data_IF_398254831289
#
_entry.id   IF_398254831289
#
_cell.length_a   1.000
_cell.length_b   1.000
_cell.length_c   1.000
_cell.angle_alpha   90.00
_cell.angle_beta   90.00
_cell.angle_gamma   90.00
#
_symmetry.space_group_name_H-M   'P 1'
#
loop_
_entity.id
_entity.type
_entity.pdbx_description
1 polymer ?
#
# COMPACT_ATOMS: atom_id res chain seq x y z
N UNK A 1 -22.90 -16.29 6.18
CA UNK A 1 -22.84 -14.73 7.32
C UNK A 1 -22.10 -14.02 6.98
N UNK A 2 -21.87 -12.70 7.28
CA UNK A 2 -20.86 -11.48 6.59
C UNK A 2 -19.52 -11.92 7.21
N UNK A 3 -19.33 -12.57 8.49
CA UNK A 3 -18.28 -13.04 9.01
C UNK A 3 -17.51 -14.31 8.24
N UNK A 4 -18.71 -15.46 7.62
CA UNK A 4 -18.34 -16.44 6.71
C UNK A 4 -18.11 -16.31 5.65
N UNK A 5 -18.22 -15.38 4.83
CA UNK A 5 -18.06 -14.82 3.77
C UNK A 5 -16.91 -13.88 3.40
N UNK A 6 -16.19 -13.06 4.64
CA UNK A 6 -15.42 -12.51 4.77
C UNK A 6 -13.81 -13.69 5.19
N UNK A 7 -14.20 -14.72 6.08
CA UNK A 7 -13.50 -15.66 6.74
C UNK A 7 -13.14 -16.40 5.15
N UNK A 8 -14.33 -17.18 4.31
CA UNK A 8 -14.51 -17.94 2.77
C UNK A 8 -13.26 -17.38 2.05
N UNK A 9 -13.61 -15.79 1.69
CA UNK A 9 -12.87 -14.89 0.76
C UNK A 9 -10.98 -14.96 1.60
N UNK A 10 -10.74 -14.65 2.36
CA UNK A 10 -9.49 -14.32 2.81
C UNK A 10 -8.92 -15.55 3.31
N UNK A 11 -9.40 -16.71 3.95
CA UNK A 11 -9.07 -18.13 4.09
C UNK A 11 -9.38 -19.26 3.66
N UNK A 12 -9.17 -19.51 2.45
CA UNK A 12 -10.14 -20.86 1.83
C UNK A 12 -10.00 -22.02 2.14
N UNK A 13 -8.46 -22.07 2.92
CA UNK A 13 -8.16 -22.97 3.53
C UNK A 13 -7.94 -23.01 5.18
N UNK A 14 -7.28 -23.78 6.07
CA UNK A 14 -7.13 -23.65 7.43
C UNK A 14 -6.49 -22.55 7.25
N UNK A 15 -6.81 -22.05 8.83
CA UNK A 15 -6.47 -20.89 9.57
C UNK A 15 -5.18 -21.30 10.42
N UNK A 16 -3.90 -21.29 10.34
CA UNK A 16 -2.46 -21.42 10.86
C UNK A 16 -1.78 -20.23 11.04
N UNK A 17 -0.79 -20.22 11.80
CA UNK A 17 0.09 -19.08 11.95
C UNK A 17 1.15 -18.97 10.60
N UNK A 18 1.05 -19.71 9.39
CA UNK A 18 1.63 -19.15 8.41
C UNK A 18 0.55 -17.92 7.58
N UNK A 19 -0.75 -17.66 8.35
CA UNK A 19 -1.72 -17.09 7.31
C UNK A 19 -1.59 -16.12 7.72
N UNK A 20 -0.83 -14.98 8.56
CA UNK A 20 -0.69 -13.67 8.74
C UNK A 20 -1.06 -12.77 7.59
N UNK A 21 -0.25 -13.15 6.52
CA UNK A 21 -0.24 -12.48 5.56
C UNK A 21 -1.56 -12.30 4.96
N UNK A 22 -2.64 -12.89 5.16
CA UNK A 22 -4.06 -13.34 4.95
C UNK A 22 -4.46 -12.15 5.29
N UNK A 23 -4.00 -12.56 6.90
CA UNK A 23 -4.77 -11.42 7.97
C UNK A 23 -4.78 -9.69 7.42
N UNK A 24 -3.40 -9.87 6.55
CA UNK A 24 -2.55 -8.42 6.66
C UNK A 24 -3.61 -7.47 5.34
N UNK A 25 -3.58 -8.64 4.60
CA UNK A 25 -4.41 -8.45 3.29
C UNK A 25 -6.09 -7.84 3.54
N UNK A 26 -6.49 -8.26 4.90
CA UNK A 26 -8.25 -7.94 5.06
C UNK A 26 -7.67 -6.27 5.82
N UNK A 27 -6.56 -5.96 6.25
CA UNK A 27 -6.14 -4.60 6.70
C UNK A 27 -6.45 -4.05 5.71
N UNK A 28 -5.42 -4.41 4.48
CA UNK A 28 -4.84 -3.38 3.80
C UNK A 28 -5.82 -3.10 2.26
N UNK A 29 -6.65 -3.95 2.29
CA UNK A 29 -7.70 -3.96 1.60
C UNK A 29 -9.34 -3.07 1.88
N UNK A 30 -9.17 -2.84 3.25
CA UNK A 30 -10.22 -2.05 4.10
C UNK A 30 -9.99 -1.47 4.95
N UNK A 31 -9.06 -0.89 5.36
CA UNK A 31 -8.37 0.82 5.46
C UNK A 31 -7.59 1.38 4.26
N UNK A 32 -7.44 0.58 2.91
CA UNK A 32 -6.50 1.40 1.91
C UNK A 32 -7.06 1.50 0.65
N UNK A 33 -7.23 -0.28 0.55
CA UNK A 33 -7.55 -0.49 -0.89
C UNK A 33 -9.12 0.05 -1.64
N UNK A 34 -9.90 -0.80 -0.63
CA UNK A 34 -11.41 -0.21 -1.37
C UNK A 34 -11.67 0.82 -1.09
N UNK A 35 -11.22 1.70 0.09
CA UNK A 35 -11.84 3.53 -0.43
C UNK A 35 -10.64 3.94 -1.23
N UNK A 36 -9.40 3.58 -1.82
CA UNK A 36 -9.10 4.12 -2.74
C UNK A 36 -9.23 3.84 -4.03
N UNK A 37 -9.82 2.65 -4.50
CA UNK A 37 -10.41 2.60 -5.30
C UNK A 37 -11.75 3.14 -5.78
N UNK A 38 -12.16 3.41 -4.55
CA UNK A 38 -14.13 4.23 -4.70
C UNK A 38 -13.67 5.66 -4.94
N UNK A 39 -12.71 6.45 -4.51
CA UNK A 39 -12.03 8.12 -4.76
C UNK A 39 -11.85 7.46 -6.44
N UNK A 40 -10.81 6.73 -6.54
CA UNK A 40 -9.95 7.05 -7.58
C UNK A 40 -10.93 6.67 -8.71
N UNK A 41 -12.13 5.65 -8.88
CA UNK A 41 -12.97 5.55 -9.95
C UNK A 41 -13.47 6.46 -10.62
N UNK A 42 -14.33 7.06 -8.90
CA UNK A 42 -15.30 8.60 -9.15
C UNK A 42 -14.49 9.82 -9.99
N UNK A 43 -13.36 9.62 -9.68
CA UNK A 43 -12.42 10.59 -10.43
C UNK A 43 -11.75 10.05 -11.26
N UNK A 44 -11.98 9.01 -12.34
CA UNK A 44 -10.79 7.55 -13.41
C UNK A 44 -10.23 8.88 -14.58
N UNK A 45 -11.22 10.01 -14.85
CA UNK A 45 -10.64 10.87 -16.13
C UNK A 45 -9.62 11.53 -16.10
N UNK A 46 -9.58 11.95 -14.63
CA UNK A 46 -8.31 13.04 -14.04
C UNK A 46 -7.67 12.46 -12.98
N UNK A 47 -7.80 11.12 -12.40
CA UNK A 47 -6.89 10.54 -11.49
C UNK A 47 -5.42 9.62 -12.10
N UNK A 48 -4.87 10.05 -11.67
CA UNK A 48 -3.19 8.95 -12.14
C UNK A 48 -3.18 7.85 -10.96
N UNK A 49 -3.42 6.43 -11.13
CA UNK A 49 -3.18 5.83 -10.00
C UNK A 49 -1.84 4.99 -9.64
N UNK A 50 -1.21 4.54 -8.69
CA UNK A 50 -0.15 3.82 -8.71
C UNK A 50 -0.17 2.69 -7.42
N UNK A 51 0.34 1.47 -7.82
CA UNK A 51 0.69 0.70 -6.96
C UNK A 51 1.87 0.25 -6.51
N UNK A 52 2.60 0.97 -5.10
CA UNK A 52 4.04 0.70 -5.19
C UNK A 52 4.02 -1.05 -4.79
N UNK A 53 5.20 -1.59 -5.46
CA UNK A 53 5.19 -2.83 -5.03
C UNK A 53 6.76 -3.27 -4.78
N UNK A 54 7.53 -2.01 -5.25
CA UNK A 54 9.09 -2.16 -4.87
C UNK A 54 9.90 -2.37 -3.60
N UNK A 55 10.26 -3.45 -3.41
CA UNK A 55 10.93 -4.31 -2.27
C UNK A 55 12.26 -3.74 -2.29
N UNK A 56 12.87 -2.49 -2.02
CA UNK A 56 14.06 -2.12 -1.89
C UNK A 56 14.56 -1.57 -0.51
N UNK A 57 15.79 -1.72 -0.47
CA UNK A 57 16.44 -1.65 1.13
C UNK A 57 16.47 -0.52 1.79
N UNK A 58 16.08 0.53 1.62
CA UNK A 58 15.60 2.19 2.39
C UNK A 58 14.86 1.96 2.89
N UNK A 59 13.76 1.62 2.26
CA UNK A 59 12.94 1.27 3.92
C UNK A 59 13.16 0.36 4.75
N UNK A 60 13.01 0.84 6.20
CA UNK A 60 13.60 0.59 7.34
C UNK A 60 12.97 -1.18 7.26
N UNK A 61 13.85 -2.32 7.84
CA UNK A 61 13.71 -3.56 8.28
C UNK A 61 12.83 -3.45 8.98
N UNK A 62 11.79 -4.96 8.76
CA UNK A 62 10.47 -4.85 9.91
C UNK A 62 10.69 -5.14 11.66
N UNK A 63 10.70 -4.57 12.88
CA UNK A 63 10.70 -4.75 13.77
C UNK A 63 11.50 -5.92 14.07
N UNK A 64 12.50 -6.31 14.99
CA UNK A 64 12.63 -7.28 14.93
C UNK A 64 12.49 -8.21 15.96
N UNK A 65 11.32 -7.67 16.62
CA UNK A 65 10.30 -8.52 17.32
C UNK A 65 9.44 -9.12 16.67
N UNK A 66 8.89 -8.94 15.07
CA UNK A 66 8.00 -9.28 14.59
C UNK A 66 8.57 -11.06 14.14
N UNK A 67 7.41 -11.28 15.25
CA UNK A 67 8.09 -13.18 14.77
C UNK A 67 7.31 -13.87 13.81
N UNK A 68 6.84 -13.40 12.78
CA UNK A 68 6.41 -13.56 11.30
C UNK A 68 7.56 -12.72 10.36
N UNK A 69 7.88 -13.84 9.10
CA UNK A 69 8.41 -13.06 7.99
C UNK A 69 7.58 -13.02 7.05
N UNK A 70 7.68 -11.67 7.19
CA UNK A 70 6.46 -11.22 6.09
C UNK A 70 7.28 -10.31 4.98
N UNK A 71 6.62 -11.06 3.69
CA UNK A 71 7.45 -10.28 2.38
C UNK A 71 6.06 -9.20 1.94
N UNK A 72 6.62 -7.73 1.55
CA UNK A 72 6.43 -6.92 0.75
C UNK A 72 6.58 -5.76 1.34
N UNK A 73 5.59 -4.58 0.24
CA UNK A 73 6.01 -2.88 0.93
C UNK A 73 4.89 -3.03 1.99
N UNK A 74 5.11 -1.90 2.41
CA UNK A 74 4.96 -1.43 4.29
C UNK A 74 4.14 -0.17 4.02
N UNK A 75 3.33 0.11 4.72
CA UNK A 75 2.83 1.56 4.79
C UNK A 75 3.92 2.83 4.92
N UNK A 76 4.18 3.61 3.90
CA UNK A 76 4.92 4.72 3.84
C UNK A 76 5.82 4.11 3.67
N UNK A 77 6.67 2.65 3.09
CA UNK A 77 7.90 2.54 2.36
C UNK A 77 8.18 3.27 1.04
N UNK A 78 7.36 3.96 0.55
CA UNK A 78 7.20 4.59 -0.77
C UNK A 78 7.61 5.92 -0.42
N UNK A 79 7.35 6.77 0.93
CA UNK A 79 7.92 7.77 1.07
C UNK A 79 9.84 7.57 1.13
N UNK A 80 10.49 6.88 1.13
CA UNK A 80 12.28 6.62 1.15
C UNK A 80 12.25 7.08 -0.35
N UNK A 81 11.53 6.97 -1.28
CA UNK A 81 12.00 6.96 -2.46
C UNK A 81 11.39 8.32 -2.78
N UNK A 82 10.54 9.35 -1.94
CA UNK A 82 10.71 10.48 -2.32
C UNK A 82 11.40 11.59 -1.64
N UNK A 83 11.34 11.51 -0.25
CA UNK A 83 12.49 11.73 0.95
C UNK A 83 13.13 11.53 1.72
N UNK A 84 14.30 12.39 1.74
CA UNK A 84 15.66 12.10 2.20
C UNK A 84 15.25 12.33 4.03
N UNK A 85 15.83 10.74 4.58
CA UNK A 85 15.47 10.54 5.73
C UNK A 85 16.82 10.68 6.11
N UNK A 86 17.36 11.40 7.84
CA UNK A 86 18.87 11.57 8.05
C UNK A 86 18.40 10.44 9.53
N UNK A 87 16.88 10.02 9.89
CA UNK A 87 16.56 9.65 11.22
C UNK A 87 17.75 8.34 11.28
N UNK A 88 18.18 7.90 12.70
CA UNK A 88 18.94 6.67 12.63
C UNK A 88 17.87 5.74 12.59
N UNK A 89 18.28 4.27 11.70
CA UNK A 89 17.55 3.32 11.94
C UNK A 89 16.41 3.47 10.70
N UNK A 90 16.23 4.47 10.16
CA UNK A 90 15.18 5.10 8.99
C UNK A 90 16.25 5.39 7.92
N UNK A 91 17.00 4.79 7.49
CA UNK A 91 17.63 4.43 6.02
C UNK A 91 18.68 5.49 5.38
N UNK A 92 19.84 5.14 5.87
CA UNK A 92 20.99 5.94 5.62
C UNK A 92 21.23 6.13 3.65
N UNK A 93 19.82 6.78 2.72
CA UNK A 93 19.47 6.42 1.47
C UNK A 93 20.71 6.37 0.30
N UNK A 94 22.40 7.02 1.52
CA UNK A 94 23.25 7.38 0.22
C UNK A 94 24.05 6.00 -0.01
N UNK A 95 24.36 5.23 1.12
CA UNK A 95 25.64 4.44 1.31
C UNK A 95 24.48 3.11 1.97
N UNK A 96 24.43 2.27 1.01
CA UNK A 96 24.15 0.87 1.33
C UNK A 96 25.44 0.38 1.83
N UNK A 97 25.95 -0.62 2.73
CA UNK A 97 27.37 -0.63 2.59
C UNK A 97 28.55 -0.44 1.93
N UNK A 98 28.52 1.09 1.53
CA UNK A 98 29.69 1.64 1.05
C UNK A 98 29.58 1.55 -0.53
N UNK A 99 28.34 0.71 -1.02
CA UNK A 99 27.95 0.74 -2.40
C UNK A 99 26.73 1.42 -2.64
N UNK A 100 27.22 1.72 -4.08
CA UNK A 100 25.38 2.75 -4.78
C UNK A 100 24.97 1.63 -5.13
N UNK A 101 23.53 1.15 -4.75
CA UNK A 101 22.49 0.62 -4.90
C UNK A 101 21.93 1.54 -6.07
N UNK A 102 22.48 1.01 -7.20
CA UNK A 102 21.28 1.70 -8.25
C UNK A 102 20.16 1.47 -8.60
N UNK A 103 19.68 0.43 -8.50
CA UNK A 103 18.08 0.02 -8.34
C UNK A 103 17.35 1.27 -7.44
N UNK A 104 17.80 1.35 -6.43
CA UNK A 104 16.88 2.70 -5.70
C UNK A 104 17.03 3.78 -6.09
N UNK A 105 18.06 4.34 -6.65
CA UNK A 105 18.58 5.49 -7.25
C UNK A 105 17.52 5.63 -7.98
N UNK A 106 17.32 4.67 -9.17
CA UNK A 106 16.40 4.64 -10.29
C UNK A 106 14.86 4.67 -10.10
N UNK A 107 14.93 4.15 -8.97
CA UNK A 107 13.23 4.09 -8.44
C UNK A 107 13.00 5.49 -7.47
N UNK A 108 13.74 6.08 -6.87
CA UNK A 108 13.72 7.15 -6.65
C UNK A 108 13.45 8.40 -7.80
N UNK A 109 14.65 8.81 -8.80
CA UNK A 109 14.68 9.50 -9.28
C UNK A 109 13.25 9.09 -10.08
N UNK A 110 13.02 7.83 -10.66
CA UNK A 110 11.53 8.19 -10.98
C UNK A 110 10.30 8.68 -10.09
N UNK A 111 10.30 8.26 -9.06
CA UNK A 111 9.38 8.65 -7.79
C UNK A 111 9.46 10.42 -7.72
N UNK A 112 10.55 11.03 -7.77
CA UNK A 112 10.56 12.42 -7.55
C UNK A 112 10.20 13.39 -8.76
N UNK A 113 10.25 12.71 -9.50
CA UNK A 113 10.25 13.51 -11.30
C UNK A 113 9.00 13.33 -11.75
N UNK A 114 8.28 11.87 -11.41
CA UNK A 114 7.02 12.06 -11.18
C UNK A 114 5.68 12.90 -10.68
N UNK A 115 6.34 12.91 -8.90
CA UNK A 115 5.56 13.58 -8.27
C UNK A 115 6.11 15.01 -8.46
N UNK A 116 7.10 15.63 -8.77
CA UNK A 116 7.28 17.18 -9.31
C UNK A 116 6.47 17.25 -10.37
N UNK A 117 6.38 16.51 -11.14
CA UNK A 117 6.13 16.74 -12.54
C UNK A 117 4.67 17.28 -11.94
N UNK A 118 3.63 15.74 -11.74
CA UNK A 118 2.66 16.33 -11.46
C UNK A 118 2.31 17.37 -10.54
N UNK A 119 3.02 17.82 -9.71
CA UNK A 119 2.63 19.23 -9.10
C UNK A 119 3.05 20.11 -10.17
N UNK A 120 3.60 20.31 -10.75
CA UNK A 120 3.85 21.48 -11.75
C UNK A 120 2.91 21.80 -12.59
N UNK A 121 2.05 20.37 -13.47
CA UNK A 121 1.83 20.60 -14.61
C UNK A 121 0.45 19.62 -14.61
N UNK A 122 0.15 19.01 -13.56
CA UNK A 122 -1.14 18.15 -13.78
C UNK A 122 -0.88 16.64 -14.22
N UNK A 123 -0.32 16.54 -14.80
CA UNK A 123 0.15 15.12 -15.38
C UNK A 123 1.76 14.48 -14.54
N UNK A 124 2.16 12.86 -13.99
CA UNK A 124 3.21 13.21 -14.32
C UNK A 124 4.54 12.56 -14.84
N UNK A 125 3.55 11.71 -15.74
CA UNK A 125 4.67 11.56 -16.95
C UNK A 125 3.78 11.86 -18.34
N UNK A 126 3.98 11.84 -19.55
CA UNK A 126 3.40 11.74 -20.70
C UNK A 126 3.15 10.15 -20.64
N UNK A 127 4.23 9.24 -20.74
CA UNK A 127 3.64 7.58 -20.64
C UNK A 127 2.17 7.36 -19.57
N UNK A 128 2.68 8.11 -18.54
CA UNK A 128 1.63 7.60 -17.22
C UNK A 128 0.03 8.24 -17.61
N UNK A 129 -1.17 7.45 -18.02
CA UNK A 129 -2.00 7.86 -18.65
C UNK A 129 -3.09 7.38 -17.17
N UNK A 130 -4.69 8.51 -17.31
CA UNK A 130 -5.31 8.23 -16.42
C UNK A 130 -5.86 7.19 -15.99
N UNK A 131 -6.78 6.58 -15.14
CA UNK A 131 -7.01 5.99 -14.60
C UNK A 131 -7.90 4.72 -15.78
N UNK A 132 -8.97 6.02 -16.18
CA UNK A 132 -9.78 5.58 -17.34
C UNK A 132 -9.02 5.07 -18.97
N UNK A 133 -7.91 5.34 -19.12
CA UNK A 133 -6.92 4.86 -20.00
C UNK A 133 -6.35 3.80 -20.16
N UNK A 134 -5.60 3.64 -19.07
CA UNK A 134 -4.40 2.92 -18.74
C UNK A 134 -4.53 2.36 -18.01
N UNK A 135 -5.55 2.39 -16.27
CA UNK A 135 -5.41 1.55 -14.98
C UNK A 135 -4.49 2.28 -14.68
N UNK A 136 -3.49 1.50 -13.72
CA UNK A 136 -2.37 1.90 -12.06
C UNK A 136 -1.37 1.63 -12.86
N UNK A 137 -0.05 2.64 -12.72
CA UNK A 137 0.88 1.85 -12.75
C UNK A 137 1.46 1.12 -11.76
N UNK A 138 2.26 0.29 -11.92
CA UNK A 138 2.92 -0.48 -11.05
C UNK A 138 4.11 -0.33 -10.95
N UNK A 139 4.72 0.56 -9.68
CA UNK A 139 6.14 0.35 -8.98
C UNK A 139 7.14 -0.26 -8.47
N UNK A 140 7.73 -1.38 -9.63
CA UNK A 140 8.39 -2.76 -9.23
C UNK A 140 9.50 -2.02 -9.87
N UNK A 141 10.37 -3.10 -10.22
CA UNK A 141 11.49 -3.53 -10.44
C UNK A 141 11.63 -4.90 -11.48
N UNK A 142 11.35 -4.93 -12.88
CA UNK A 142 11.11 -3.44 -13.82
C UNK A 142 9.82 -2.92 -13.09
N UNK A 143 9.72 -1.74 -13.96
CA UNK A 143 7.86 -1.08 -13.61
C UNK A 143 7.32 -1.76 -14.99
N UNK A 144 6.07 -2.00 -14.12
CA UNK A 144 4.72 -2.74 -14.91
C UNK A 144 3.41 -1.44 -14.75
N UNK A 145 2.47 -2.37 -15.21
CA UNK A 145 1.13 -1.79 -15.29
C UNK A 145 0.15 -2.92 -14.87
N UNK A 146 -0.64 -2.21 -14.23
CA UNK A 146 -2.20 -3.22 -13.73
C UNK A 146 -3.21 -2.50 -14.24
N UNK A 147 -4.22 -2.90 -15.16
CA UNK A 147 -5.51 -2.68 -15.62
C UNK A 147 -6.30 -2.71 -14.75
N UNK A 148 -7.15 -1.60 -15.05
CA UNK A 148 -8.50 -1.44 -13.82
C UNK A 148 -9.43 -2.67 -13.58
N UNK A 149 -9.59 -3.52 -14.63
CA UNK A 149 -10.17 -5.06 -14.00
C UNK A 149 -9.68 -5.60 -12.75
N UNK A 150 -8.25 -5.89 -12.96
CA UNK A 150 -6.99 -6.51 -12.50
C UNK A 150 -6.93 -6.06 -11.20
N UNK A 151 -6.41 -4.78 -11.01
CA UNK A 151 -7.07 -3.49 -9.75
C UNK A 151 -8.15 -4.06 -8.91
N UNK A 152 -9.05 -3.90 -9.54
CA UNK A 152 -10.70 -3.90 -8.88
C UNK A 152 -10.77 -4.92 -8.43
N UNK A 153 -10.62 -6.23 -9.28
CA UNK A 153 -10.31 -7.55 -8.59
C UNK A 153 -10.18 -7.89 -7.24
N UNK A 154 -8.58 -7.20 -7.26
CA UNK A 154 -7.70 -7.46 -6.21
C UNK A 154 -8.26 -6.67 -4.81
N UNK A 155 -8.39 -5.59 -5.21
CA UNK A 155 -9.10 -4.37 -3.83
C UNK A 155 -10.38 -4.09 -3.73
N UNK A 156 -11.48 -4.09 -4.65
CA UNK A 156 -12.53 -3.61 -4.31
C UNK A 156 -14.21 -4.55 -4.69
N UNK A 157 -13.58 -5.69 -5.56
CA UNK A 157 -15.33 -5.99 -5.78
C UNK A 157 -15.85 -6.96 -4.84
N UNK A 158 -14.87 -7.68 -3.85
CA UNK A 158 -15.32 -7.98 -3.07
C UNK A 158 -16.33 -7.44 -1.81
N UNK A 159 -15.30 -6.06 -1.51
CA UNK A 159 -15.83 -5.29 -0.61
C UNK A 159 -17.75 -4.53 -1.18
N UNK A 160 -17.29 -4.20 -2.21
CA UNK A 160 -18.22 -3.72 -2.89
C UNK A 160 -19.60 -4.72 -2.98
N UNK A 161 -19.50 -5.92 -3.75
CA UNK A 161 -20.61 -7.10 -3.34
C UNK A 161 -20.93 -7.29 -2.02
N UNK A 162 -20.42 -7.19 -0.99
CA UNK A 162 -20.92 -7.36 0.21
C UNK A 162 -21.42 -6.44 0.49
N UNK A 163 -21.28 -4.80 0.52
CA UNK A 163 -21.92 -3.84 0.54
C UNK A 163 -23.39 -4.02 0.17
N UNK A 164 -23.15 -4.30 -0.95
CA UNK A 164 -24.59 -4.24 -2.02
C UNK A 164 -25.92 -5.40 -1.14
N UNK A 165 -25.13 -6.64 -0.84
CA UNK A 165 -26.08 -7.18 -0.08
C UNK A 165 -26.24 -6.75 1.24
N UNK A 166 -25.71 -6.10 1.90
CA UNK A 166 -26.35 -5.44 2.98
C UNK A 166 -27.22 -4.37 2.74
N UNK A 167 -27.09 -3.66 1.62
CA UNK A 167 -27.71 -2.54 1.27
C UNK A 167 -29.25 -3.12 1.15
N UNK A 168 -29.56 -4.64 0.96
CA UNK A 168 -30.42 -5.01 0.39
C UNK A 168 -31.73 -5.46 1.47
N UNK A 169 -30.81 -5.83 2.94
CA UNK A 169 -31.48 -5.79 4.25
C UNK A 169 -30.83 -4.47 5.21
N UNK A 170 -32.17 -3.80 5.36
CA UNK A 170 -32.01 -2.49 6.36
C UNK A 170 -30.69 -2.90 7.67
N UNK A 171 -30.16 -2.20 7.47
CA UNK A 171 -29.04 -1.89 8.29
C UNK A 171 -27.55 -1.51 7.73
N UNK A 172 -27.48 -0.16 8.40
CA UNK A 172 -26.25 0.67 7.74
C UNK A 172 -25.15 0.04 8.53
N UNK A 173 -24.04 -0.28 7.72
CA UNK A 173 -22.96 -0.43 8.37
C UNK A 173 -21.80 0.70 8.76
N UNK A 174 -21.93 0.58 10.83
CA UNK A 174 -21.26 1.34 10.84
C UNK A 174 -20.21 0.93 10.97
N UNK A 175 -19.11 1.33 10.14
CA UNK A 175 -17.47 0.48 10.26
C UNK A 175 -16.53 0.65 11.39
N UNK A 176 -17.25 0.70 13.02
CA UNK A 176 -16.05 1.25 13.97
C UNK A 176 -14.95 0.11 14.10
N UNK A 177 -14.09 1.01 13.16
CA UNK A 177 -12.68 0.23 13.33
C UNK A 177 -11.94 0.86 14.73
N UNK A 178 -11.77 0.03 15.61
CA UNK A 178 -10.57 0.03 16.89
C UNK A 178 -9.45 0.21 15.99
N UNK A 179 -9.01 1.82 16.36
CA UNK A 179 -7.61 2.42 15.53
C UNK A 179 -6.44 1.79 16.95
N UNK A 180 -5.76 0.31 16.98
CA UNK A 180 -4.64 0.23 17.66
C UNK A 180 -3.44 0.65 16.89
N UNK A 181 -3.33 2.25 17.34
CA UNK A 181 -2.12 2.76 16.90
C UNK A 181 -0.79 1.99 18.31
N UNK A 182 -0.05 1.35 17.81
CA UNK A 182 1.00 1.09 18.87
C UNK A 182 2.23 1.96 18.20
N UNK A 183 1.84 3.22 18.88
CA UNK A 183 2.68 4.41 19.31
C UNK A 183 2.98 3.85 20.43
N UNK A 184 4.13 2.77 21.44
CA UNK A 184 4.32 2.92 22.55
C UNK A 184 6.10 1.92 21.83
N UNK A 185 6.96 2.92 21.86
CA UNK A 185 7.42 3.47 22.98
C UNK A 185 8.34 4.89 22.40
N UNK A 186 7.76 6.27 22.53
CA UNK A 186 8.61 7.09 23.21
C UNK A 186 8.07 7.15 24.55
N UNK A 187 8.92 6.87 25.28
CA UNK A 187 8.87 7.16 26.84
C UNK A 187 10.23 6.32 27.37
N UNK A 188 11.12 6.71 27.27
CA UNK A 188 11.84 6.89 28.36
C UNK A 188 12.97 7.83 28.36
N UNK A 189 12.28 9.14 28.70
CA UNK A 189 13.64 10.17 29.20
C UNK A 189 13.86 9.72 30.59
N UNK A 190 14.89 10.07 31.11
CA UNK A 190 15.43 9.90 32.32
C UNK A 190 16.13 8.41 33.20
N UNK A 191 17.16 8.22 33.47
CA UNK A 191 17.53 7.77 34.56
C UNK A 191 18.31 6.34 33.85
N UNK A 192 19.47 5.91 33.51
CA UNK A 192 20.78 6.26 34.48
C UNK A 192 21.73 6.30 32.78
#
# INVERSE_FOLDING_TARGET
>A
SLASDIKNYYFPNTIDENKVEDLIRIYTDTMFGYPSVQVSRYFANITYGYLFAYIGSWAPAPPYFAPYKLKGVRHADDLFYLFYSSLPGWGAQNLENCSVNNVNLDIKDHMVKWWTSFAKTGKPDNSWKTISEDGYLVIDSPLSNMNTTAFESRFYNFWEDLKQQAGSSEGSLELSVIMFFTMNLWIYQYWA
#
